data_IF_018209495128
#
_entry.id   IF_018209495128
#
_cell.length_a   1.000
_cell.length_b   1.000
_cell.length_c   1.000
_cell.angle_alpha   90.00
_cell.angle_beta   90.00
_cell.angle_gamma   90.00
#
_symmetry.space_group_name_H-M   'P 1'
#
loop_
_entity.id
_entity.type
_entity.pdbx_description
1 polymer ?
#
# COMPACT_ATOMS: atom_id res chain seq x y z
N UNK A 1 3.07 28.82 3.61
CA UNK A 1 3.43 29.41 2.40
C UNK A 1 2.31 29.19 1.43
N UNK A 2 1.59 30.52 1.02
CA UNK A 2 0.42 30.53 0.37
C UNK A 2 0.95 30.97 -1.28
N UNK A 3 0.50 30.28 -1.85
CA UNK A 3 0.53 30.60 -3.71
C UNK A 3 -0.68 30.68 -4.05
N UNK A 4 -0.66 32.09 -4.42
CA UNK A 4 -2.01 32.74 -4.69
C UNK A 4 -1.63 32.78 -6.44
N UNK A 5 -2.71 32.41 -6.95
CA UNK A 5 -3.11 32.62 -8.51
C UNK A 5 -3.01 34.16 -9.03
N UNK A 6 -2.40 34.51 -10.23
CA UNK A 6 -2.57 35.71 -10.47
C UNK A 6 -4.07 35.80 -11.14
N UNK A 7 -4.61 34.86 -11.73
CA UNK A 7 -5.17 35.28 -12.59
C UNK A 7 -7.01 35.57 -11.85
N UNK A 8 -6.97 34.40 -10.84
CA UNK A 8 -8.13 34.26 -10.14
C UNK A 8 -8.00 35.08 -8.94
N UNK A 9 -7.23 35.39 -8.00
CA UNK A 9 -6.51 35.89 -6.60
C UNK A 9 -6.68 34.99 -5.91
N UNK A 10 -7.01 33.71 -6.04
CA UNK A 10 -7.51 32.11 -4.96
C UNK A 10 -6.16 32.01 -4.54
N UNK A 11 -5.80 31.87 -3.22
CA UNK A 11 -4.84 30.98 -2.33
C UNK A 11 -5.18 30.01 -2.29
N UNK A 12 -3.89 28.92 -2.77
CA UNK A 12 -3.83 27.73 -2.19
C UNK A 12 -2.11 27.31 -1.68
N UNK A 13 -2.09 26.00 -0.83
CA UNK A 13 -0.63 25.65 -0.41
C UNK A 13 -0.42 24.52 -1.25
N UNK A 14 1.05 24.42 -1.35
CA UNK A 14 1.13 23.33 -1.93
C UNK A 14 1.04 21.79 -2.03
N UNK A 15 0.60 21.96 -0.55
CA UNK A 15 0.29 20.57 0.13
C UNK A 15 -1.76 20.50 -0.06
N UNK A 16 -1.92 21.52 -0.54
CA UNK A 16 -3.73 21.45 -0.79
C UNK A 16 -4.27 20.43 -2.16
N UNK A 17 -5.20 19.67 -1.30
CA UNK A 17 -5.76 18.53 -2.02
C UNK A 17 -4.97 17.34 -2.62
N UNK A 18 -3.83 17.39 -1.61
CA UNK A 18 -2.75 16.24 -1.51
C UNK A 18 -2.89 15.54 -0.19
N UNK A 19 -2.93 14.58 0.07
CA UNK A 19 -2.69 13.33 1.24
C UNK A 19 -1.89 14.60 2.32
N UNK A 20 -0.97 15.30 2.21
CA UNK A 20 -0.28 16.20 3.11
C UNK A 20 -1.02 17.52 3.55
N UNK A 21 -2.13 17.62 3.28
CA UNK A 21 -3.22 18.63 3.03
C UNK A 21 -3.54 18.93 4.79
N UNK A 22 -3.22 19.63 5.50
CA UNK A 22 -3.87 20.16 6.54
C UNK A 22 -3.00 19.27 8.12
N UNK A 23 -1.51 18.79 7.20
CA UNK A 23 -0.62 17.97 8.23
C UNK A 23 0.26 19.43 9.14
N UNK A 24 0.45 19.29 10.29
CA UNK A 24 1.41 20.13 10.72
C UNK A 24 2.82 19.33 11.02
N UNK A 25 3.02 17.78 9.98
CA UNK A 25 4.32 17.33 9.98
C UNK A 25 5.10 17.85 8.85
N UNK A 26 6.11 17.66 9.09
CA UNK A 26 6.94 17.77 7.88
C UNK A 26 7.10 16.80 6.96
N UNK A 27 7.21 17.35 5.44
CA UNK A 27 7.08 16.58 4.12
C UNK A 27 8.29 15.11 4.37
N UNK A 28 9.14 15.27 5.24
CA UNK A 28 10.11 14.49 4.99
C UNK A 28 9.92 12.96 5.68
N UNK A 29 9.22 13.70 7.10
CA UNK A 29 8.43 12.63 8.12
C UNK A 29 7.50 11.61 7.33
N UNK A 30 6.29 12.58 6.05
CA UNK A 30 5.47 11.77 5.57
C UNK A 30 6.37 10.92 4.51
N UNK A 31 7.86 11.10 4.06
CA UNK A 31 8.48 10.40 2.66
C UNK A 31 8.46 9.28 3.84
N UNK A 32 9.32 9.45 5.12
CA UNK A 32 9.38 8.23 5.73
C UNK A 32 8.44 7.02 6.26
N UNK A 33 6.92 7.74 6.12
CA UNK A 33 6.08 6.99 7.02
C UNK A 33 5.83 5.86 5.86
N UNK A 34 5.63 6.87 4.24
CA UNK A 34 5.05 6.13 3.35
C UNK A 34 6.25 5.01 2.79
N UNK A 35 7.51 5.30 2.96
CA UNK A 35 8.77 4.23 2.93
C UNK A 35 8.28 2.97 3.37
N UNK A 36 8.39 3.35 4.59
CA UNK A 36 8.29 2.32 5.61
C UNK A 36 6.82 1.57 5.75
N UNK A 37 5.89 2.23 5.32
CA UNK A 37 4.52 0.96 5.02
C UNK A 37 4.63 0.59 4.05
N UNK A 38 5.49 1.04 2.66
CA UNK A 38 5.60 -0.07 1.40
C UNK A 38 6.49 -1.07 1.65
N UNK A 39 7.82 -0.38 2.24
CA UNK A 39 8.89 -1.44 2.24
C UNK A 39 8.31 -2.79 3.23
N UNK A 40 7.40 -2.46 4.00
CA UNK A 40 7.06 -3.89 4.89
C UNK A 40 6.24 -4.80 4.15
N UNK A 41 6.29 -5.76 3.90
CA UNK A 41 5.77 -7.17 3.74
C UNK A 41 4.70 -7.17 4.54
N UNK A 42 4.90 -6.71 5.38
CA UNK A 42 3.26 -6.95 6.57
C UNK A 42 3.16 -5.59 6.99
N UNK A 43 1.73 -5.14 6.71
CA UNK A 43 1.10 -4.07 7.47
C UNK A 43 1.87 -4.13 8.64
N UNK A 44 2.47 -2.60 8.81
CA UNK A 44 3.30 -2.80 9.64
C UNK A 44 2.31 -1.96 11.24
N UNK A 45 2.93 -1.87 12.32
CA UNK A 45 1.67 -1.29 13.40
C UNK A 45 1.80 -0.28 13.70
N UNK A 46 1.16 0.16 14.06
CA UNK A 46 1.00 2.01 14.45
C UNK A 46 2.03 2.56 15.32
N UNK A 47 2.14 0.98 16.18
CA UNK A 47 3.26 1.51 17.72
C UNK A 47 4.58 1.44 16.89
N UNK A 48 4.87 0.37 15.69
CA UNK A 48 6.05 0.43 15.53
C UNK A 48 6.58 1.34 14.22
N UNK A 49 5.45 2.10 13.87
CA UNK A 49 5.86 3.20 13.06
C UNK A 49 6.19 4.63 13.73
N UNK A 50 5.66 4.58 15.22
CA UNK A 50 5.65 4.93 16.13
C UNK A 50 6.87 5.29 16.59
N UNK A 51 7.92 4.22 16.67
CA UNK A 51 9.21 3.87 17.15
C UNK A 51 9.95 4.39 16.12
N UNK A 52 9.54 4.48 14.71
CA UNK A 52 10.24 4.55 13.62
C UNK A 52 10.32 5.86 13.40
N UNK A 53 9.07 6.68 13.56
CA UNK A 53 8.92 8.36 13.31
C UNK A 53 9.51 9.15 14.00
N UNK A 54 9.30 8.67 15.58
CA UNK A 54 9.63 9.46 16.80
C UNK A 54 8.66 10.60 16.50
N UNK A 55 7.02 10.23 16.55
CA UNK A 55 5.90 10.75 16.58
C UNK A 55 4.97 10.49 17.98
N UNK A 56 4.10 10.99 18.21
CA UNK A 56 3.10 10.57 19.45
C UNK A 56 2.14 9.32 18.62
N UNK A 57 1.98 8.45 19.37
CA UNK A 57 1.58 7.56 19.11
C UNK A 57 0.05 7.68 17.94
N UNK A 58 -1.43 8.66 18.13
CA UNK A 58 -2.35 8.87 17.52
C UNK A 58 -1.95 9.97 16.70
N UNK A 59 -0.40 10.34 16.28
CA UNK A 59 0.11 11.06 15.29
C UNK A 59 -0.03 9.35 14.08
N UNK A 60 0.95 8.65 14.74
CA UNK A 60 1.14 7.97 13.88
C UNK A 60 0.13 6.95 13.45
N UNK A 61 -0.46 6.64 14.50
CA UNK A 61 -2.02 5.58 14.08
C UNK A 61 -2.64 6.78 12.65
N UNK A 62 -2.93 7.73 12.94
CA UNK A 62 -3.58 8.88 12.09
C UNK A 62 -2.87 8.77 10.66
N UNK A 63 -1.61 8.73 10.38
CA UNK A 63 -0.70 8.82 9.14
C UNK A 63 -1.56 7.41 8.66
N UNK A 64 -1.66 6.22 9.28
CA UNK A 64 -1.82 4.79 8.79
C UNK A 64 -3.44 4.42 8.80
N UNK A 65 -4.06 4.67 9.50
CA UNK A 65 -5.62 4.28 9.81
C UNK A 65 -6.38 5.43 9.61
N UNK A 66 -7.78 5.25 9.21
CA UNK A 66 -8.66 5.48 9.24
C UNK A 66 -9.31 5.49 10.81
N UNK A 67 -9.85 6.72 11.47
CA UNK A 67 -11.01 6.40 12.31
C UNK A 67 -11.64 8.14 12.12
N UNK A 68 -12.64 8.03 11.77
CA UNK A 68 -14.12 9.03 12.17
C UNK A 68 -14.12 10.66 11.55
N UNK A 69 -14.54 10.54 10.54
CA UNK A 69 -15.11 11.76 10.52
C UNK A 69 -14.17 13.06 9.98
N UNK A 70 -12.78 12.70 9.00
CA UNK A 70 -12.09 13.65 8.23
C UNK A 70 -12.10 13.30 6.77
N UNK A 71 -12.42 13.60 6.00
CA UNK A 71 -12.11 12.96 4.51
C UNK A 71 -10.68 13.11 4.24
N UNK A 72 -9.62 12.85 4.94
CA UNK A 72 -8.10 12.70 4.76
C UNK A 72 -7.24 11.37 5.06
N UNK A 73 -7.76 10.74 4.58
CA UNK A 73 -7.38 9.20 4.04
C UNK A 73 -5.91 9.28 3.93
N UNK A 74 -4.20 8.85 4.08
CA UNK A 74 -3.41 9.43 3.63
C UNK A 74 -2.72 8.61 2.85
N UNK A 75 -2.19 7.12 3.52
CA UNK A 75 -1.42 6.09 2.99
C UNK A 75 -2.57 4.70 2.35
N UNK A 76 -3.05 4.23 3.68
CA UNK A 76 -3.45 2.95 3.20
C UNK A 76 -5.09 3.20 2.56
N UNK A 77 -5.62 4.26 2.29
CA UNK A 77 -6.46 4.17 2.00
C UNK A 77 -6.69 4.67 0.34
N UNK A 78 -5.72 5.43 0.11
CA UNK A 78 -4.94 6.10 -1.37
C UNK A 78 -4.07 4.66 -1.79
N UNK A 79 -3.77 3.74 -1.24
CA UNK A 79 -3.44 2.41 -1.51
C UNK A 79 -4.71 1.43 -1.95
N UNK A 80 -5.62 1.30 -1.40
CA UNK A 80 -7.05 1.19 -1.41
C UNK A 80 -7.74 1.25 -2.58
N UNK A 81 -7.74 2.65 -2.41
CA UNK A 81 -8.76 3.68 -3.98
C UNK A 81 -7.74 2.96 -5.14
N UNK A 82 -6.51 3.03 -5.00
CA UNK A 82 -5.20 2.62 -6.31
C UNK A 82 -5.67 1.57 -6.70
N UNK A 83 -5.75 0.76 -5.96
CA UNK A 83 -5.60 -1.10 -5.74
C UNK A 83 -7.42 -1.08 -6.44
N UNK A 84 -8.27 -0.51 -6.33
CA UNK A 84 -9.71 -0.47 -6.32
C UNK A 84 -10.42 -0.92 -7.44
N UNK A 85 -9.64 -0.44 -8.92
CA UNK A 85 -9.55 -0.51 -10.31
C UNK A 85 -9.15 -1.79 -10.74
N UNK A 86 -8.37 -2.51 -9.98
CA UNK A 86 -7.57 -3.24 -10.18
C UNK A 86 -8.09 -4.92 -9.72
N UNK A 87 -9.82 -4.76 -9.94
CA UNK A 87 -10.24 -6.23 -9.78
C UNK A 87 -9.92 -7.11 -11.25
N UNK A 88 -9.75 -7.90 -10.59
CA UNK A 88 -10.05 -9.39 -11.58
C UNK A 88 -11.11 -9.80 -12.46
N UNK A 89 -11.40 -9.41 -13.86
CA UNK A 89 -12.85 -10.04 -14.37
C UNK A 89 -12.91 -10.42 -15.95
N UNK A 90 -13.51 -11.31 -16.13
CA UNK A 90 -13.59 -12.55 -16.90
C UNK A 90 -13.54 -13.86 -16.95
N UNK A 91 -12.35 -14.17 -17.00
CA UNK A 91 -11.82 -15.41 -17.29
C UNK A 91 -10.21 -15.14 -16.26
N UNK A 92 -10.61 -15.88 -14.78
CA UNK A 92 -9.44 -15.42 -13.85
C UNK A 92 -8.59 -16.93 -13.17
N UNK A 93 -7.78 -17.26 -13.98
CA UNK A 93 -6.75 -18.51 -13.71
C UNK A 93 -6.39 -18.14 -12.88
N UNK A 94 -6.41 -19.16 -11.48
CA UNK A 94 -5.47 -19.17 -10.15
C UNK A 94 -4.95 -20.39 -10.00
N UNK A 95 -3.61 -19.97 -9.79
CA UNK A 95 -2.76 -21.46 -9.85
C UNK A 95 -1.65 -21.22 -8.14
N UNK A 96 -1.51 -22.11 -7.49
CA UNK A 96 -1.01 -22.35 -6.47
C UNK A 96 0.54 -22.79 -6.80
N UNK A 97 1.78 -22.11 -6.39
CA UNK A 97 2.79 -22.61 -6.54
C UNK A 97 3.75 -22.68 -5.58
N UNK A 98 4.94 -22.90 -5.39
CA UNK A 98 5.70 -23.66 -4.18
C UNK A 98 7.20 -22.99 -4.46
N UNK A 99 7.50 -21.70 -4.26
CA UNK A 99 8.97 -21.81 -3.97
C UNK A 99 10.04 -21.57 -3.54
N UNK A 100 11.12 -22.94 -3.53
CA UNK A 100 12.25 -23.16 -2.56
C UNK A 100 12.20 -24.41 -2.69
N UNK A 101 12.56 -24.99 -1.50
CA UNK A 101 13.07 -26.39 -1.64
C UNK A 101 14.76 -26.88 -2.12
N UNK A 102 15.46 -25.92 -2.41
CA UNK A 102 17.12 -25.94 -2.84
C UNK A 102 18.01 -26.91 -1.52
N UNK A 103 17.45 -26.21 0.13
CA UNK A 103 17.51 -26.63 1.31
C UNK A 103 17.41 -28.10 1.86
N UNK A 104 18.48 -29.25 1.58
CA UNK A 104 18.96 -30.48 2.35
C UNK A 104 18.14 -30.78 3.64
N UNK A 105 16.98 -31.02 3.77
CA UNK A 105 16.41 -31.83 4.90
C UNK A 105 14.87 -31.19 5.22
N UNK A 106 13.78 -32.01 5.73
CA UNK A 106 12.76 -31.73 5.85
C UNK A 106 11.54 -32.67 5.44
N UNK A 107 10.23 -32.76 5.68
CA UNK A 107 9.16 -33.31 4.69
C UNK A 107 9.29 -33.70 3.28
N UNK A 108 9.54 -34.49 2.00
CA UNK A 108 9.19 -34.49 1.03
C UNK A 108 7.79 -33.90 0.96
N UNK A 109 7.26 -33.26 -0.72
CA UNK A 109 6.14 -33.17 -1.08
C UNK A 109 5.64 -31.24 -0.59
N UNK A 110 4.46 -31.47 -0.83
CA UNK A 110 3.98 -29.71 -0.55
C UNK A 110 3.85 -29.58 0.68
N UNK A 111 4.27 -30.08 1.71
CA UNK A 111 4.08 -29.53 3.19
C UNK A 111 5.64 -29.77 3.61
N UNK A 112 6.30 -29.56 3.01
CA UNK A 112 7.73 -29.63 2.92
C UNK A 112 8.12 -27.47 3.90
N UNK A 113 8.59 -27.82 4.98
CA UNK A 113 8.81 -26.55 5.70
C UNK A 113 10.35 -25.46 4.89
N UNK A 114 10.57 -26.02 4.13
CA UNK A 114 11.51 -25.76 3.22
C UNK A 114 10.86 -24.81 1.91
N UNK A 115 9.54 -24.76 1.84
CA UNK A 115 9.20 -24.62 0.48
C UNK A 115 8.09 -23.11 0.87
N UNK A 116 7.97 -22.30 0.16
CA UNK A 116 7.07 -20.95 0.48
C UNK A 116 5.67 -21.10 -0.67
N UNK A 117 4.61 -21.16 -0.02
CA UNK A 117 3.47 -21.20 -0.90
C UNK A 117 3.21 -19.99 -1.60
N UNK A 118 2.98 -19.43 -2.47
CA UNK A 118 2.43 -18.47 -3.44
C UNK A 118 1.08 -19.11 -4.23
N UNK A 119 0.46 -18.18 -4.17
CA UNK A 119 -0.75 -17.89 -4.98
C UNK A 119 -0.83 -16.32 -6.40
N UNK A 120 -0.97 -17.08 -7.31
CA UNK A 120 -1.21 -16.06 -8.48
C UNK A 120 -2.39 -16.05 -9.39
N UNK A 121 -2.96 -15.10 -9.36
CA UNK A 121 -4.24 -15.08 -9.93
C UNK A 121 -4.11 -14.52 -11.29
N UNK A 122 -4.15 -14.65 -12.61
CA UNK A 122 -3.70 -13.95 -13.92
C UNK A 122 -5.65 -13.88 -14.62
N UNK A 123 -6.10 -12.67 -14.95
CA UNK A 123 -7.09 -12.23 -15.65
C UNK A 123 -6.78 -11.89 -17.13
N UNK A 124 -6.97 -12.94 -18.17
CA UNK A 124 -7.17 -13.09 -19.69
C UNK A 124 -8.09 -12.81 -20.44
N UNK A 125 -7.67 -12.31 -21.51
CA UNK A 125 -8.87 -11.91 -22.40
C UNK A 125 -9.95 -12.69 -22.80
N UNK A 126 -11.04 -12.50 -23.79
CA UNK A 126 -11.95 -13.66 -24.09
C UNK A 126 -11.33 -15.32 -24.77
N UNK A 127 -10.25 -14.94 -25.66
CA UNK A 127 -9.69 -15.57 -26.37
C UNK A 127 -8.41 -16.71 -25.41
N UNK A 128 -8.40 -16.21 -23.73
CA UNK A 128 -7.15 -17.00 -23.30
C UNK A 128 -5.92 -16.94 -23.86
N UNK A 129 -5.83 -16.17 -24.72
CA UNK A 129 -4.36 -15.91 -25.44
C UNK A 129 -3.43 -15.31 -24.85
N UNK A 130 -4.06 -14.05 -23.83
CA UNK A 130 -3.21 -12.67 -23.45
C UNK A 130 -3.62 -12.62 -21.88
N UNK A 131 -2.64 -12.32 -21.01
CA UNK A 131 -2.83 -11.71 -19.67
C UNK A 131 -3.15 -10.22 -19.65
N UNK A 132 -4.37 -10.58 -19.21
CA UNK A 132 -4.63 -8.80 -18.53
C UNK A 132 -4.15 -7.86 -17.48
N UNK A 133 -3.99 -8.36 -16.44
CA UNK A 133 -4.19 -8.58 -14.93
C UNK A 133 -3.79 -9.47 -14.57
N UNK A 134 -2.64 -9.10 -13.53
CA UNK A 134 -2.10 -10.41 -12.50
C UNK A 134 -2.21 -9.76 -11.17
N UNK A 135 -2.37 -11.04 -10.08
CA UNK A 135 -2.36 -10.43 -8.41
C UNK A 135 -1.45 -11.29 -8.36
#
# INVERSE_FOLDING_TARGET
>A
MYYQCRACRHQTTLTSGTVFEGSKLPLTTWFLAMHLLTGSKTNMAALELKRHLGVCYDTAWKLKHDQRKSPRDKIMQTMTEREAPRQLAGFVQIDDAYLGGERNGGKPGRGSENKQPFVVAVATDETLEHPTFAV
#
